data_IF_690710431812
#
_entry.id   IF_690710431812
#
_cell.length_a   1.000
_cell.length_b   1.000
_cell.length_c   1.000
_cell.angle_alpha   90.00
_cell.angle_beta   90.00
_cell.angle_gamma   90.00
#
_symmetry.space_group_name_H-M   'P 1'
#
loop_
_entity.id
_entity.type
_entity.pdbx_description
1 polymer ?
#
# COMPACT_ATOMS: atom_id res chain seq x y z
N UNK A 1 1.67 14.06 -18.56
CA UNK A 1 2.53 14.39 -17.82
C UNK A 1 2.78 13.14 -17.28
N UNK A 2 4.26 12.18 -17.51
CA UNK A 2 4.21 11.51 -17.00
C UNK A 2 4.71 12.37 -15.20
N UNK A 3 3.76 11.31 -14.70
CA UNK A 3 4.15 11.68 -12.80
C UNK A 3 5.68 11.10 -12.35
N UNK A 4 6.46 11.76 -12.14
CA UNK A 4 8.08 11.48 -11.79
C UNK A 4 9.13 11.95 -12.71
N UNK A 5 8.64 12.65 -13.97
CA UNK A 5 10.34 12.70 -14.97
C UNK A 5 10.75 13.69 -14.49
N UNK A 6 11.95 13.33 -14.46
CA UNK A 6 13.20 14.28 -13.93
C UNK A 6 14.07 14.15 -12.55
N UNK A 7 13.09 13.56 -11.47
CA UNK A 7 14.41 13.35 -10.27
C UNK A 7 14.54 12.27 -10.48
N UNK A 8 16.42 12.07 -10.00
CA UNK A 8 16.78 10.84 -9.71
C UNK A 8 16.24 10.21 -8.50
N UNK A 9 15.54 9.60 -8.89
CA UNK A 9 14.90 8.58 -7.69
C UNK A 9 16.62 7.58 -6.48
N UNK A 10 15.77 7.98 -4.73
CA UNK A 10 17.03 7.59 -4.26
C UNK A 10 16.87 5.94 -4.04
N UNK A 11 17.92 5.37 -4.00
CA UNK A 11 18.19 4.25 -4.07
C UNK A 11 17.04 3.08 -3.29
N UNK A 12 16.57 2.08 -3.74
CA UNK A 12 15.55 0.94 -3.65
C UNK A 12 16.17 0.97 -1.58
N UNK A 13 17.80 1.07 -1.65
CA UNK A 13 18.06 0.20 -0.49
C UNK A 13 18.93 1.42 0.55
N UNK A 14 18.71 1.98 1.17
CA UNK A 14 19.71 2.60 2.06
C UNK A 14 20.40 2.05 3.12
N UNK A 15 21.67 1.72 3.22
CA UNK A 15 22.50 0.95 4.52
C UNK A 15 22.92 2.34 5.30
N UNK A 16 23.04 2.38 6.09
CA UNK A 16 23.95 3.01 7.69
C UNK A 16 24.58 1.79 8.63
N UNK A 17 25.40 2.82 8.98
CA UNK A 17 26.12 1.83 10.19
C UNK A 17 24.82 0.78 11.02
N UNK A 18 23.98 1.65 11.22
CA UNK A 18 22.97 1.54 12.53
C UNK A 18 21.73 1.05 11.68
N UNK A 19 21.33 1.40 11.20
CA UNK A 19 19.87 0.88 9.87
C UNK A 19 19.95 0.71 8.72
N UNK A 20 18.99 -0.41 8.25
CA UNK A 20 18.81 -0.78 6.72
C UNK A 20 17.30 0.04 6.68
N UNK A 21 17.13 0.96 5.16
CA UNK A 21 16.16 1.17 5.43
C UNK A 21 15.89 1.24 3.71
N UNK A 22 14.92 0.45 3.43
CA UNK A 22 14.46 -0.38 2.52
C UNK A 22 12.67 0.18 1.54
N UNK A 23 13.05 -0.12 0.73
CA UNK A 23 11.76 0.50 -0.26
C UNK A 23 11.42 -0.87 -1.22
N UNK A 24 10.53 -0.91 -1.22
CA UNK A 24 10.11 -2.37 -1.94
C UNK A 24 9.46 -1.52 -3.08
N UNK A 25 9.20 -2.87 -4.42
CA UNK A 25 8.40 -1.81 -5.66
C UNK A 25 8.52 -0.49 -6.45
N UNK A 26 9.61 0.13 -5.96
CA UNK A 26 10.23 1.11 -6.96
C UNK A 26 10.77 0.69 -8.16
N UNK A 27 9.87 -0.12 -9.31
CA UNK A 27 9.90 -0.27 -10.36
C UNK A 27 9.49 0.54 -11.47
N UNK A 28 10.41 1.50 -11.62
CA UNK A 28 10.32 2.39 -13.11
C UNK A 28 9.49 1.42 -14.27
N UNK A 29 8.97 1.42 -14.98
CA UNK A 29 8.00 1.73 -16.58
C UNK A 29 9.49 2.62 -17.15
N UNK A 30 9.77 1.98 -18.01
CA UNK A 30 10.72 2.95 -18.46
C UNK A 30 10.31 2.73 -20.54
N UNK A 31 9.15 1.50 -20.78
CA UNK A 31 8.54 1.56 -22.55
C UNK A 31 6.85 1.80 -22.21
N UNK A 32 6.39 2.07 -20.61
CA UNK A 32 4.92 2.20 -20.93
C UNK A 32 4.84 3.03 -19.48
N UNK A 33 3.71 3.88 -19.44
CA UNK A 33 3.53 4.58 -17.74
C UNK A 33 2.88 3.71 -16.99
N UNK A 34 2.36 2.53 -17.22
CA UNK A 34 1.07 1.88 -16.46
C UNK A 34 1.53 0.17 -16.78
N UNK A 35 1.12 -0.52 -16.18
CA UNK A 35 1.48 -2.11 -16.46
C UNK A 35 0.27 -2.50 -15.82
N UNK A 36 -0.38 -3.73 -16.09
CA UNK A 36 -1.32 -4.83 -15.96
C UNK A 36 -1.48 -5.54 -14.59
N UNK A 37 0.11 -5.35 -13.76
CA UNK A 37 0.34 -6.12 -12.54
C UNK A 37 -0.48 -5.65 -11.69
N UNK A 38 -0.47 -5.72 -10.24
CA UNK A 38 -0.69 -5.25 -8.92
C UNK A 38 0.37 -3.92 -8.76
N UNK A 39 1.51 -3.75 -9.30
CA UNK A 39 2.68 -2.63 -8.73
C UNK A 39 1.43 -1.63 -9.36
N UNK A 40 1.03 -1.49 -10.63
CA UNK A 40 -0.02 0.10 -11.06
C UNK A 40 -1.38 -0.17 -10.26
N UNK A 41 -1.90 -1.70 -11.33
CA UNK A 41 -3.42 -1.83 -11.09
C UNK A 41 -3.69 -2.80 -12.22
N UNK A 42 -3.77 -4.18 -11.01
CA UNK A 42 -4.11 -5.59 -11.88
C UNK A 42 -5.09 -5.29 -12.89
N UNK A 43 -4.93 -5.45 -14.11
CA UNK A 43 -6.34 -5.56 -15.08
C UNK A 43 -6.38 -6.86 -15.96
N UNK A 44 -7.68 -6.99 -15.05
CA UNK A 44 -9.22 -8.06 -15.36
C UNK A 44 -9.59 -8.13 -17.07
N UNK A 45 -9.57 -7.29 -17.36
CA UNK A 45 -9.66 -6.97 -18.79
C UNK A 45 -11.60 -6.45 -18.58
N UNK A 46 -12.00 -6.79 -19.73
CA UNK A 46 -13.28 -5.59 -20.03
C UNK A 46 -14.60 -6.79 -19.72
N UNK A 47 -14.12 -7.91 -19.67
CA UNK A 47 -15.54 -9.13 -19.89
C UNK A 47 -16.04 -9.57 -18.47
N UNK A 48 -15.36 -8.09 -17.29
CA UNK A 48 -16.09 -8.66 -15.91
C UNK A 48 -16.90 -7.10 -15.61
N UNK A 49 -16.88 -6.22 -16.53
CA UNK A 49 -17.81 -4.93 -16.33
C UNK A 49 -19.32 -5.41 -16.35
N UNK A 50 -19.90 -6.23 -15.76
CA UNK A 50 -21.06 -6.19 -16.00
C UNK A 50 -22.04 -5.42 -14.65
N UNK A 51 -21.50 -4.53 -14.39
CA UNK A 51 -22.71 -3.74 -13.84
C UNK A 51 -22.83 -2.30 -14.58
N UNK A 52 -23.83 -1.80 -14.91
CA UNK A 52 -23.84 -0.73 -15.80
C UNK A 52 -23.72 0.54 -15.00
N UNK A 53 -23.55 0.69 -13.34
CA UNK A 53 -22.71 1.73 -12.34
C UNK A 53 -22.00 2.10 -12.69
N UNK A 54 -20.99 0.89 -12.64
CA UNK A 54 -19.63 1.12 -13.34
C UNK A 54 -19.10 2.03 -14.44
N UNK A 55 -19.81 1.44 -15.60
CA UNK A 55 -19.87 2.52 -17.08
C UNK A 55 -20.41 3.69 -16.88
N UNK A 56 -21.70 3.76 -15.84
CA UNK A 56 -21.75 5.13 -16.01
C UNK A 56 -20.94 5.91 -15.36
N UNK A 57 -20.05 5.36 -13.90
CA UNK A 57 -19.28 6.56 -13.02
C UNK A 57 -17.72 6.70 -13.65
N UNK A 58 -17.72 5.90 -15.06
CA UNK A 58 -16.42 5.84 -15.74
C UNK A 58 -16.82 7.13 -17.00
N UNK A 59 -17.91 6.74 -17.36
CA UNK A 59 -18.47 8.19 -18.00
C UNK A 59 -18.79 9.71 -17.67
N UNK A 60 -19.17 9.47 -16.12
CA UNK A 60 -19.31 10.88 -15.25
C UNK A 60 -18.05 11.49 -14.75
N UNK A 61 -17.04 10.53 -15.05
CA UNK A 61 -15.59 11.17 -14.02
C UNK A 61 -14.58 11.00 -15.63
N UNK A 62 -14.69 11.00 -16.82
CA UNK A 62 -14.09 11.16 -17.68
C UNK A 62 -13.41 12.62 -17.99
N UNK A 63 -12.15 12.71 -17.65
CA UNK A 63 -11.04 13.94 -18.22
C UNK A 63 -10.82 14.39 -16.36
N UNK A 64 -11.73 14.12 -16.22
CA UNK A 64 -12.12 14.60 -14.16
C UNK A 64 -10.22 13.65 -13.65
N UNK A 65 -9.52 14.60 -12.60
CA UNK A 65 -8.70 14.37 -12.14
C UNK A 65 -8.95 15.28 -10.77
N UNK A 66 -8.39 14.69 -9.21
CA UNK A 66 -7.70 15.18 -8.23
C UNK A 66 -6.58 15.89 -8.36
N UNK A 67 -6.82 17.48 -8.41
CA UNK A 67 -6.27 18.60 -7.68
C UNK A 67 -5.87 18.89 -7.02
N UNK A 68 -4.82 19.65 -6.40
CA UNK A 68 -4.43 19.87 -5.25
C UNK A 68 -3.39 21.45 -5.44
N UNK A 69 -4.03 22.98 -4.78
CA UNK A 69 -2.88 23.88 -5.59
C UNK A 69 -2.61 24.09 -7.02
N UNK A 70 -3.35 23.48 -7.48
CA UNK A 70 -3.11 23.78 -9.02
C UNK A 70 -2.74 22.42 -9.94
N UNK A 71 -2.16 21.21 -9.16
CA UNK A 71 -1.34 20.26 -9.47
C UNK A 71 -2.37 18.79 -9.20
N UNK A 72 -1.90 17.79 -10.41
CA UNK A 72 -2.55 16.52 -9.94
C UNK A 72 -1.83 15.43 -8.86
N UNK A 73 -3.44 15.36 -8.07
CA UNK A 73 -2.77 14.56 -6.69
C UNK A 73 -2.05 13.23 -7.06
N UNK A 74 -1.23 12.78 -5.77
CA UNK A 74 -0.80 11.39 -6.04
C UNK A 74 -2.11 10.45 -5.16
N UNK A 75 -2.86 10.51 -5.87
CA UNK A 75 -3.85 9.39 -5.67
C UNK A 75 -3.84 8.39 -4.92
N UNK A 76 -2.87 8.20 -4.18
CA UNK A 76 -2.64 6.85 -3.29
C UNK A 76 -3.98 6.11 -2.75
N UNK A 77 -4.06 5.12 -2.95
CA UNK A 77 -5.69 4.19 -1.82
C UNK A 77 -4.74 2.85 -1.60
N UNK A 78 -5.30 2.52 -0.79
CA UNK A 78 -5.08 0.63 -0.28
C UNK A 78 -6.77 0.00 -0.17
N UNK A 79 -6.41 -1.18 -0.01
CA UNK A 79 -7.29 -2.36 -0.04
C UNK A 79 -8.43 -2.41 1.08
N UNK A 80 -7.34 -2.03 2.38
CA UNK A 80 -8.01 -1.98 4.06
C UNK A 80 -7.49 -0.88 4.48
N UNK A 81 -7.56 -0.18 5.44
CA UNK A 81 -7.11 0.84 6.45
C UNK A 81 -6.85 0.53 7.68
N UNK A 82 -7.65 -0.85 8.05
CA UNK A 82 -8.25 -1.14 9.32
C UNK A 82 -8.39 -0.08 10.43
N UNK A 83 -9.40 0.90 9.83
CA UNK A 83 -10.54 1.74 10.41
C UNK A 83 -9.72 3.29 10.33
N UNK A 84 -8.75 3.45 10.34
CA UNK A 84 -8.17 4.62 9.80
C UNK A 84 -6.69 4.63 9.43
N UNK A 85 -6.69 5.96 7.94
CA UNK A 85 -5.98 5.83 7.17
C UNK A 85 -4.63 6.26 7.85
N UNK A 86 -3.44 6.04 6.88
CA UNK A 86 -1.92 6.47 7.41
C UNK A 86 -1.91 7.94 6.62
N UNK A 87 -0.88 8.48 6.99
CA UNK A 87 -0.41 9.90 6.38
C UNK A 87 1.06 9.08 5.36
N UNK A 88 0.98 10.21 4.49
CA UNK A 88 2.11 9.44 3.10
C UNK A 88 3.66 9.33 3.65
N UNK A 89 4.14 9.98 4.92
CA UNK A 89 5.37 10.15 5.60
C UNK A 89 5.21 8.72 6.09
N UNK A 90 4.76 7.77 6.86
CA UNK A 90 4.80 6.43 7.25
C UNK A 90 4.44 4.91 6.54
N UNK A 91 4.28 5.51 5.35
CA UNK A 91 3.96 4.49 4.03
C UNK A 91 4.74 4.30 3.24
N UNK A 92 5.01 5.81 2.88
CA UNK A 92 6.05 5.79 1.18
C UNK A 92 7.47 6.88 1.71
N UNK A 93 7.39 7.97 1.90
CA UNK A 93 8.68 8.55 1.65
C UNK A 93 8.57 9.33 3.23
N UNK A 94 10.02 9.83 3.37
CA UNK A 94 9.49 10.91 4.49
C UNK A 94 9.32 12.62 3.89
N UNK A 95 7.91 12.43 3.26
CA UNK A 95 7.22 13.73 2.86
C UNK A 95 5.89 13.46 3.52
N UNK A 96 5.74 15.04 3.95
CA UNK A 96 4.57 15.76 4.10
C UNK A 96 3.58 15.88 2.96
N UNK A 97 2.43 15.08 2.69
CA UNK A 97 1.82 15.23 1.50
C UNK A 97 0.26 16.15 1.74
N UNK A 98 0.14 16.85 1.75
CA UNK A 98 -1.22 17.82 2.52
C UNK A 98 -2.52 17.36 2.49
N UNK A 99 -2.39 17.04 1.55
CA UNK A 99 -3.87 16.19 0.85
C UNK A 99 -3.97 14.92 1.19
N UNK A 100 -2.68 14.01 1.83
CA UNK A 100 -2.96 12.63 1.97
C UNK A 100 -2.53 12.43 3.81
N UNK A 101 -4.05 13.20 4.73
CA UNK A 101 -4.33 12.97 5.43
C UNK A 101 -4.64 11.68 6.21
N UNK A 102 -4.11 11.66 7.72
CA UNK A 102 -5.25 10.14 8.01
C UNK A 102 -6.45 10.52 8.63
N UNK A 103 -7.35 9.80 8.12
CA UNK A 103 -9.07 10.31 8.24
C UNK A 103 -9.17 8.62 8.90
N UNK A 104 -10.12 8.73 9.59
CA UNK A 104 -10.96 7.78 10.26
C UNK A 104 -12.04 7.30 9.00
N UNK A 105 -11.97 5.67 8.80
CA UNK A 105 -12.47 5.40 8.46
C UNK A 105 -13.76 4.05 8.39
N UNK A 106 -14.56 4.17 9.09
CA UNK A 106 -15.73 3.05 9.84
C UNK A 106 -15.95 1.91 8.05
N UNK A 107 -15.94 2.31 7.17
CA UNK A 107 -16.57 1.33 6.09
C UNK A 107 -15.29 0.12 5.90
N UNK A 108 -13.83 0.02 6.37
CA UNK A 108 -13.29 -1.03 6.26
C UNK A 108 -13.29 -2.11 6.79
N UNK A 109 -14.38 -1.80 8.07
CA UNK A 109 -14.86 -2.80 9.37
C UNK A 109 -15.85 -3.96 8.20
N UNK A 110 -16.32 -4.58 7.36
CA UNK A 110 -17.00 -5.12 6.72
C UNK A 110 -17.03 -6.79 6.99
N UNK A 111 -17.84 -7.38 7.31
CA UNK A 111 -17.76 -8.74 7.49
C UNK A 111 -19.03 -9.93 7.13
N UNK A 112 -19.74 -8.83 6.33
CA UNK A 112 -21.23 -9.74 5.36
C UNK A 112 -20.04 -10.00 4.18
N UNK A 113 -20.40 -11.47 4.21
CA UNK A 113 -19.89 -12.11 3.11
C UNK A 113 -20.45 -11.56 1.71
N UNK A 114 -21.99 -11.46 2.04
CA UNK A 114 -22.75 -11.52 0.91
C UNK A 114 -22.64 -10.11 0.39
N UNK A 115 -22.34 -8.76 0.99
CA UNK A 115 -22.01 -7.63 0.76
C UNK A 115 -20.39 -7.89 -0.02
N UNK A 116 -19.09 -8.67 0.38
CA UNK A 116 -18.02 -8.60 0.24
C UNK A 116 -18.09 -9.00 -1.49
N UNK A 117 -19.10 -10.27 -1.47
CA UNK A 117 -19.33 -10.66 -3.01
C UNK A 117 -19.86 -10.02 -3.99
N UNK A 118 -20.39 -8.98 -3.80
CA UNK A 118 -20.77 -8.21 -4.46
C UNK A 118 -19.76 -6.79 -4.96
N UNK A 119 -18.57 -6.70 -4.22
CA UNK A 119 -17.73 -5.11 -3.83
C UNK A 119 -16.27 -5.96 -4.70
N UNK A 120 -15.89 -6.96 -4.10
CA UNK A 120 -14.84 -7.93 -4.36
C UNK A 120 -14.47 -8.79 -5.04
N UNK A 121 -13.45 -8.91 -6.08
CA UNK A 121 -13.39 -9.82 -6.84
C UNK A 121 -12.94 -11.50 -6.25
N UNK A 122 -12.69 -12.48 -7.24
CA UNK A 122 -12.83 -14.03 -6.36
C UNK A 122 -11.47 -13.82 -5.67
N UNK A 123 -10.37 -13.09 -5.88
CA UNK A 123 -8.83 -12.81 -5.33
C UNK A 123 -9.07 -13.00 -4.23
N UNK A 124 -10.03 -11.34 -3.96
CA UNK A 124 -10.18 -10.88 -2.67
C UNK A 124 -11.46 -11.61 -1.88
N UNK A 125 -11.88 -12.48 -2.37
CA UNK A 125 -12.79 -13.14 -1.32
C UNK A 125 -11.70 -14.33 -0.86
N UNK A 126 -10.80 -14.40 -1.40
CA UNK A 126 -10.19 -15.68 -0.66
C UNK A 126 -9.15 -15.33 0.60
N UNK A 127 -9.41 -14.45 0.72
CA UNK A 127 -8.47 -13.61 1.70
C UNK A 127 -9.05 -12.48 2.18
N UNK A 128 -10.10 -12.64 3.14
CA UNK A 128 -11.33 -11.72 3.59
C UNK A 128 -10.91 -11.12 5.06
N UNK A 129 -9.99 -10.95 5.31
CA UNK A 129 -9.25 -11.20 6.74
C UNK A 129 -8.48 -9.95 6.54
N UNK A 130 -9.05 -8.87 6.06
CA UNK A 130 -8.10 -8.17 5.78
C UNK A 130 -7.65 -6.63 6.77
N UNK A 131 -9.14 -7.06 7.43
CA UNK A 131 -9.02 -5.51 8.47
C UNK A 131 -8.35 -6.18 9.97
N UNK A 132 -8.52 -7.91 10.24
CA UNK A 132 -8.03 -8.04 11.23
C UNK A 132 -6.96 -9.86 10.91
N UNK A 133 -6.05 -9.39 10.77
CA UNK A 133 -4.82 -10.98 11.18
C UNK A 133 -4.11 -11.21 11.51
N UNK A 134 -3.69 -12.35 12.35
CA UNK A 134 -2.39 -12.42 13.17
C UNK A 134 -1.44 -13.60 12.47
N UNK A 135 -0.06 -13.68 12.69
CA UNK A 135 0.73 -14.01 12.21
C UNK A 135 1.56 -14.57 13.52
N UNK A 136 1.74 -15.64 13.73
CA UNK A 136 2.65 -16.66 14.99
C UNK A 136 3.99 -16.97 14.40
N UNK A 137 4.70 -16.65 15.02
CA UNK A 137 5.89 -17.40 14.53
C UNK A 137 7.04 -17.77 15.79
N UNK A 138 7.38 -18.68 15.66
CA UNK A 138 8.80 -19.42 16.36
C UNK A 138 10.00 -18.28 16.84
N UNK A 139 10.64 -18.05 17.81
CA UNK A 139 12.03 -17.92 17.82
C UNK A 139 13.00 -17.87 16.98
N UNK A 140 12.82 -19.15 16.51
CA UNK A 140 13.70 -19.66 15.15
C UNK A 140 13.33 -19.22 14.06
N UNK A 141 12.04 -19.06 13.42
CA UNK A 141 11.09 -19.01 12.41
C UNK A 141 11.84 -17.34 12.22
N UNK A 142 11.10 -16.76 13.12
CA UNK A 142 11.31 -15.15 13.39
C UNK A 142 12.89 -14.70 13.04
N UNK A 143 13.69 -15.80 13.47
CA UNK A 143 15.11 -15.31 13.74
C UNK A 143 15.71 -15.17 12.25
N UNK A 144 15.35 -16.14 11.26
CA UNK A 144 15.44 -16.86 9.93
C UNK A 144 15.08 -16.19 9.23
N UNK A 145 13.54 -15.51 9.35
CA UNK A 145 13.29 -14.55 8.44
C UNK A 145 13.57 -13.42 8.72
N UNK A 146 13.97 -12.99 9.53
CA UNK A 146 14.52 -11.63 9.34
C UNK A 146 15.57 -11.47 9.15
N UNK A 147 16.60 -12.66 10.02
CA UNK A 147 18.64 -12.63 9.32
C UNK A 147 18.32 -12.67 7.91
N UNK A 148 17.32 -13.98 6.81
CA UNK A 148 17.46 -13.75 5.69
C UNK A 148 17.02 -12.80 5.11
N UNK A 149 16.20 -11.67 5.56
CA UNK A 149 15.80 -10.66 4.58
C UNK A 149 16.60 -9.40 4.66
N UNK A 150 17.48 -9.35 5.91
CA UNK A 150 18.11 -8.61 5.92
C UNK A 150 19.74 -8.52 5.39
N UNK A 151 19.90 -10.31 5.24
CA UNK A 151 21.26 -10.31 5.01
C UNK A 151 21.95 -10.31 5.89
N UNK A 152 22.12 -10.30 7.18
CA UNK A 152 22.60 -9.99 8.34
C UNK A 152 22.42 -11.41 9.70
N UNK A 153 23.43 -11.48 9.82
CA UNK A 153 23.68 -12.77 10.94
C UNK A 153 23.56 -11.90 12.30
N UNK A 154 22.62 -11.88 12.98
CA UNK A 154 22.29 -11.74 14.27
C UNK A 154 21.61 -12.64 15.54
N UNK A 155 21.97 -12.61 16.68
CA UNK A 155 21.60 -13.92 17.58
C UNK A 155 19.92 -14.29 17.79
N UNK A 156 19.82 -14.28 19.23
CA UNK A 156 18.06 -14.22 19.59
C UNK A 156 17.59 -12.70 19.42
N UNK A 157 16.48 -12.86 18.69
CA UNK A 157 15.51 -11.67 18.72
C UNK A 157 14.85 -11.42 19.59
N UNK A 158 15.21 -10.70 20.89
CA UNK A 158 14.74 -10.70 22.25
C UNK A 158 13.47 -9.54 22.06
N UNK A 159 13.63 -9.03 21.49
CA UNK A 159 11.82 -7.99 20.97
C UNK A 159 11.92 -7.43 20.26
N UNK A 160 11.16 -7.18 19.63
CA UNK A 160 10.40 -6.27 18.09
C UNK A 160 9.79 -4.50 19.03
N UNK A 161 10.32 -4.00 19.03
CA UNK A 161 9.99 -2.64 19.37
C UNK A 161 9.40 -1.52 18.52
N UNK A 162 8.21 -1.30 18.55
CA UNK A 162 7.71 -0.62 17.49
C UNK A 162 8.74 1.38 18.09
N UNK A 163 9.16 1.92 17.15
CA UNK A 163 9.83 2.97 17.30
C UNK A 163 9.04 3.93 16.64
N UNK A 164 8.33 4.12 15.80
CA UNK A 164 7.58 4.98 14.70
C UNK A 164 6.07 4.40 14.63
N UNK A 165 4.88 5.00 15.14
CA UNK A 165 3.42 4.58 14.53
C UNK A 165 3.24 5.10 13.91
N UNK A 166 2.34 5.28 12.79
CA UNK A 166 1.56 5.96 12.40
C UNK A 166 0.18 6.36 13.13
N UNK A 167 -0.65 7.58 12.64
CA UNK A 167 -2.20 7.82 13.13
C UNK A 167 -3.10 6.92 12.74
N UNK A 168 -2.46 5.93 11.85
CA UNK A 168 -3.33 4.65 11.61
C UNK A 168 -2.98 3.37 12.13
N UNK A 169 -2.19 3.92 13.49
CA UNK A 169 -1.43 2.19 14.24
C UNK A 169 -0.92 1.68 13.76
N UNK A 170 -0.52 1.48 12.31
CA UNK A 170 0.64 0.75 11.45
C UNK A 170 1.98 1.28 12.13
N UNK A 171 2.91 0.41 12.25
CA UNK A 171 4.57 0.72 12.27
C UNK A 171 5.00 1.22 11.64
N UNK A 172 5.64 2.47 11.72
CA UNK A 172 6.58 2.76 10.28
C UNK A 172 7.96 2.32 10.08
N UNK A 173 8.29 2.52 11.57
CA UNK A 173 9.77 2.15 12.23
C UNK A 173 9.72 1.18 13.07
N UNK A 174 10.28 0.29 12.81
CA UNK A 174 10.85 -1.29 14.18
C UNK A 174 11.96 -1.19 14.28
#
# INVERSE_FOLDING_TARGET
>A
RRLGEGKPQPPAVKRTADSLVRWYDRQEHTLFDVCADDHCQRYQGVSRIGNPAVSEAIRQTRGLALTYGGEVCDARFGKCCGGRTNEFQYCWDDLRVPYLRSVEDKFCDVHDKALLAQVLNDYDLETADFHDWTVQYTQRELHDLVCGHLQMEMGDILALEPVEVGPGGHISLL
#
